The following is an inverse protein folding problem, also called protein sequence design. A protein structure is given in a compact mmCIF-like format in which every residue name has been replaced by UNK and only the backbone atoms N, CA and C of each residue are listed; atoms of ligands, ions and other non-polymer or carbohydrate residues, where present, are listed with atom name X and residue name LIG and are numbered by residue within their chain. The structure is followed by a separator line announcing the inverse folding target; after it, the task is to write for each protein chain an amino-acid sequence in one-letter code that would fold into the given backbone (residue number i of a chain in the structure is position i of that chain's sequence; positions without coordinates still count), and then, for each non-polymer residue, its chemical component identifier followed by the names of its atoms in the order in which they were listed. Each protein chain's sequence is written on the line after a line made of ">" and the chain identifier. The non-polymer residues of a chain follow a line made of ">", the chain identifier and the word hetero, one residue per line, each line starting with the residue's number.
data_IF_007941271765
#
_entry.id   IF_007941271765
#
_cell.length_a   1.000
_cell.length_b   1.000
_cell.length_c   1.000
_cell.angle_alpha   90.00
_cell.angle_beta   90.00
_cell.angle_gamma   90.00
#
_symmetry.space_group_name_H-M   'P 1'
#
loop_
_entity.id
_entity.type
_entity.pdbx_description
1 polymer ?
#
# COMPACT_ATOMS: atom_id res chain seq x y z
N UNK A 1 -17.79 -39.00 24.71
CA UNK A 1 -18.69 -38.29 24.52
C UNK A 1 -18.22 -37.31 24.57
N UNK A 2 -17.98 -36.43 23.79
CA UNK A 2 -17.10 -34.84 24.09
C UNK A 2 -17.84 -34.23 23.06
N UNK A 3 -18.29 -32.76 23.39
CA UNK A 3 -19.01 -32.48 22.32
C UNK A 3 -18.17 -31.56 21.56
N UNK A 4 -18.29 -31.66 19.94
CA UNK A 4 -17.74 -30.42 19.21
C UNK A 4 -17.64 -29.33 19.17
N UNK A 5 -16.28 -28.71 19.18
CA UNK A 5 -15.98 -27.56 19.47
C UNK A 5 -16.16 -26.49 18.04
N UNK A 6 -17.09 -26.36 17.26
CA UNK A 6 -17.09 -25.58 16.33
C UNK A 6 -16.03 -24.19 16.27
N UNK A 7 -15.15 -23.40 15.70
CA UNK A 7 -14.82 -22.38 15.40
C UNK A 7 -15.50 -21.22 15.26
N UNK A 8 -14.74 -20.29 15.94
CA UNK A 8 -15.14 -18.97 16.42
C UNK A 8 -15.61 -17.90 15.21
N UNK A 9 -16.88 -17.97 14.15
CA UNK A 9 -17.11 -17.16 13.36
C UNK A 9 -16.60 -15.94 13.84
N UNK A 10 -15.97 -15.13 12.88
CA UNK A 10 -15.38 -14.10 12.83
C UNK A 10 -16.87 -13.10 12.22
N UNK A 11 -17.51 -12.34 12.64
CA UNK A 11 -18.27 -11.25 12.24
C UNK A 11 -17.41 -10.25 11.13
N UNK A 12 -17.43 -10.89 9.48
CA UNK A 12 -17.40 -9.77 8.41
C UNK A 12 -18.01 -9.21 8.56
N UNK A 13 -17.64 -7.74 8.90
CA UNK A 13 -18.62 -6.40 9.55
C UNK A 13 -17.93 -5.62 7.99
N UNK A 14 -19.00 -6.31 6.89
CA UNK A 14 -18.91 -4.62 5.75
C UNK A 14 -20.59 -4.89 6.01
N UNK A 15 -20.98 -3.84 6.71
CA UNK A 15 -22.23 -3.27 6.77
C UNK A 15 -22.60 -2.09 5.97
N UNK A 16 -22.60 -2.39 4.87
CA UNK A 16 -23.20 -1.62 3.78
C UNK A 16 -24.52 -1.70 3.83
N UNK A 17 -25.23 -0.45 4.22
CA UNK A 17 -26.45 -0.16 4.75
C UNK A 17 -26.73 0.49 3.14
N UNK A 18 -27.38 -0.61 2.40
CA UNK A 18 -28.38 0.16 0.91
C UNK A 18 -29.81 0.78 1.39
N UNK A 19 -30.54 1.86 1.29
CA UNK A 19 -31.47 1.96 1.64
C UNK A 19 -32.18 1.94 0.03
N UNK A 20 -33.41 1.29 0.14
CA UNK A 20 -34.30 1.29 -0.90
C UNK A 20 -34.55 2.09 -1.77
N UNK A 21 -33.86 2.72 -3.26
CA UNK A 21 -34.57 3.72 -3.95
C UNK A 21 -33.19 4.56 -4.32
N UNK A 22 -32.53 4.93 -4.46
CA UNK A 22 -31.31 5.93 -5.02
C UNK A 22 -30.45 5.01 -6.09
N UNK A 23 -29.90 5.53 -6.91
CA UNK A 23 -28.82 4.88 -7.88
C UNK A 23 -27.82 5.18 -7.03
N UNK A 24 -27.41 4.90 -6.09
CA UNK A 24 -26.13 4.59 -5.44
C UNK A 24 -24.66 4.18 -6.03
N UNK A 25 -24.32 6.41 -6.47
CA UNK A 25 -23.01 5.68 -6.70
C UNK A 25 -22.33 4.72 -5.68
N UNK A 26 -21.80 4.12 -5.83
CA UNK A 26 -21.20 3.03 -5.44
C UNK A 26 -19.55 3.45 -4.89
N UNK A 27 -19.13 4.81 -4.35
CA UNK A 27 -18.11 5.12 -3.81
C UNK A 27 -17.72 4.52 -2.66
N UNK A 28 -17.13 3.11 -2.97
CA UNK A 28 -16.34 2.08 -1.93
C UNK A 28 -14.89 3.18 -1.90
N UNK A 29 -14.68 3.09 -1.09
CA UNK A 29 -13.14 4.29 -0.77
C UNK A 29 -12.32 2.53 -1.14
N UNK A 30 -12.30 1.96 -1.93
CA UNK A 30 -11.91 0.98 -2.27
C UNK A 30 -9.97 0.33 -1.78
N UNK A 31 -9.23 1.38 -2.37
CA UNK A 31 -8.23 1.74 -2.41
C UNK A 31 -7.87 1.49 -1.17
N UNK A 32 -7.87 2.53 0.22
CA UNK A 32 -7.53 2.54 0.93
C UNK A 32 -7.68 1.30 1.84
N UNK A 33 -9.03 1.33 2.17
CA UNK A 33 -9.43 -0.38 2.86
C UNK A 33 -8.57 -1.33 2.36
N UNK A 34 -8.52 -1.68 1.40
CA UNK A 34 -7.63 -2.48 0.72
C UNK A 34 -6.17 -2.66 1.52
N UNK A 35 -5.31 -1.34 1.18
CA UNK A 35 -4.08 -1.27 1.68
C UNK A 35 -3.74 -1.51 3.25
N UNK A 36 -4.79 -1.13 4.07
CA UNK A 36 -5.12 -1.67 5.33
C UNK A 36 -5.14 -3.50 5.82
N UNK A 37 -6.15 -3.63 4.94
CA UNK A 37 -6.71 -5.27 4.90
C UNK A 37 -5.15 -5.61 5.23
N UNK A 38 -4.35 -5.51 3.79
CA UNK A 38 -3.19 -5.94 3.22
C UNK A 38 -1.66 -5.44 4.16
N UNK A 39 -2.09 -4.71 4.52
CA UNK A 39 -0.86 -4.32 6.39
C UNK A 39 -1.55 -5.05 7.15
N UNK A 40 -2.18 -5.23 7.44
CA UNK A 40 -2.94 -6.56 8.94
C UNK A 40 -2.45 -8.00 8.12
N UNK A 41 -3.20 -7.92 7.10
CA UNK A 41 -2.56 -9.40 6.61
C UNK A 41 -0.85 -9.82 6.90
N UNK A 42 -0.47 -8.92 6.25
CA UNK A 42 1.30 -8.73 5.96
C UNK A 42 1.93 -8.90 7.47
N UNK A 43 1.63 -8.20 8.86
CA UNK A 43 1.71 -8.64 9.94
C UNK A 43 1.23 -9.85 10.50
N UNK A 44 0.15 -10.01 10.18
CA UNK A 44 -0.07 -11.25 10.87
C UNK A 44 0.51 -12.39 10.38
N UNK A 45 1.04 -12.69 8.63
CA UNK A 45 1.86 -14.15 8.50
C UNK A 45 3.13 -13.35 8.85
N UNK A 46 3.95 -12.22 9.03
CA UNK A 46 4.84 -12.55 9.84
C UNK A 46 5.39 -12.72 11.25
N UNK A 47 4.25 -12.20 11.71
CA UNK A 47 4.37 -12.70 13.08
C UNK A 47 3.79 -14.43 13.33
N UNK A 48 2.69 -15.03 12.84
CA UNK A 48 2.47 -16.55 12.53
C UNK A 48 3.95 -17.08 12.17
N UNK A 49 4.51 -16.90 11.12
CA UNK A 49 5.68 -17.92 10.62
C UNK A 49 6.56 -17.37 12.10
N UNK A 50 7.04 -16.72 12.53
CA UNK A 50 8.03 -16.49 13.78
C UNK A 50 7.61 -17.19 14.52
N UNK A 51 6.68 -17.21 14.70
CA UNK A 51 5.78 -17.96 15.98
C UNK A 51 5.71 -19.50 16.06
N UNK A 52 5.58 -20.25 14.38
CA UNK A 52 5.49 -21.13 14.04
C UNK A 52 6.94 -21.94 14.36
N UNK A 53 7.86 -21.07 13.71
CA UNK A 53 9.24 -21.35 13.93
C UNK A 53 10.09 -21.50 15.37
N UNK A 54 10.01 -20.59 15.92
CA UNK A 54 9.63 -20.90 17.50
C UNK A 54 9.30 -22.05 18.40
N UNK A 55 7.70 -22.79 17.91
CA UNK A 55 7.18 -23.70 18.45
C UNK A 55 8.07 -24.89 17.84
N UNK A 56 8.91 -24.85 16.71
CA UNK A 56 9.83 -26.10 16.26
C UNK A 56 10.76 -26.00 16.64
N UNK A 57 11.10 -25.07 17.30
CA UNK A 57 12.29 -25.11 17.83
C UNK A 57 12.03 -25.59 19.34
N UNK A 58 11.18 -25.02 19.75
CA UNK A 58 10.80 -25.56 21.30
C UNK A 58 10.10 -26.83 21.57
N UNK A 59 9.68 -27.84 20.72
CA UNK A 59 9.20 -28.97 20.68
C UNK A 59 10.24 -29.85 21.32
N UNK A 60 10.33 -30.42 22.80
CA UNK A 60 11.24 -31.27 22.75
C UNK A 60 11.42 -32.33 21.90
N UNK A 61 12.72 -33.24 21.90
CA UNK A 61 12.84 -34.35 21.34
C UNK A 61 11.97 -35.31 21.79
N UNK A 62 11.41 -35.77 21.19
CA UNK A 62 10.33 -36.97 21.51
C UNK A 62 11.54 -38.27 21.62
N UNK A 63 11.20 -39.08 22.74
CA UNK A 63 11.59 -40.18 23.28
C UNK A 63 11.43 -41.37 22.40
N UNK A 64 11.90 -41.70 21.10
CA UNK A 64 12.42 -42.42 19.82
C UNK A 64 12.10 -41.82 18.77
N UNK A 65 12.42 -40.53 18.72
CA UNK A 65 12.66 -39.65 17.39
C UNK A 65 12.86 -40.57 16.42
N UNK A 66 12.67 -40.87 15.48
CA UNK A 66 13.31 -41.26 14.11
C UNK A 66 13.76 -40.52 13.20
N UNK A 67 14.61 -40.91 12.27
CA UNK A 67 15.59 -39.60 11.63
C UNK A 67 14.75 -38.81 10.74
N UNK A 68 13.59 -39.81 10.53
CA UNK A 68 12.62 -38.66 9.45
C UNK A 68 12.09 -38.21 9.97
N UNK A 69 11.77 -37.85 11.07
CA UNK A 69 11.02 -37.10 11.98
C UNK A 69 12.06 -35.37 12.17
N UNK A 70 13.27 -35.93 12.58
CA UNK A 70 14.32 -34.98 12.21
C UNK A 70 14.70 -34.12 11.12
N UNK A 71 13.99 -34.92 10.05
CA UNK A 71 14.45 -34.25 8.69
C UNK A 71 13.30 -33.62 8.41
N UNK A 72 12.03 -33.75 8.59
CA UNK A 72 11.06 -33.00 8.74
C UNK A 72 10.77 -31.96 8.81
N UNK A 73 11.17 -31.64 10.51
CA UNK A 73 11.70 -30.58 11.53
C UNK A 73 12.69 -29.69 10.55
N UNK A 74 13.85 -29.80 9.84
CA UNK A 74 14.59 -29.54 10.06
C UNK A 74 13.92 -28.71 8.30
N UNK A 75 13.21 -29.66 7.21
CA UNK A 75 12.82 -29.24 6.29
C UNK A 75 11.50 -27.95 6.60
N UNK A 76 10.74 -28.54 7.68
CA UNK A 76 9.51 -27.41 7.88
C UNK A 76 10.30 -25.73 8.39
N UNK A 77 11.64 -25.84 9.11
CA UNK A 77 12.39 -24.60 9.59
C UNK A 77 12.84 -24.02 8.65
N UNK A 78 13.21 -24.48 7.41
CA UNK A 78 13.68 -23.98 5.91
C UNK A 78 12.76 -23.34 5.58
N UNK A 79 11.19 -24.28 5.88
CA UNK A 79 10.44 -23.60 4.80
C UNK A 79 9.47 -22.47 5.17
N UNK A 80 9.31 -22.12 6.85
CA UNK A 80 9.09 -21.16 7.58
C UNK A 80 9.89 -20.11 7.45
N UNK A 81 11.63 -20.38 7.67
CA UNK A 81 12.27 -18.87 7.43
C UNK A 81 11.99 -18.21 5.62
N UNK A 82 11.67 -19.36 4.97
CA UNK A 82 11.72 -18.46 3.84
C UNK A 82 10.46 -17.50 3.55
N UNK A 83 9.53 -18.55 4.00
CA UNK A 83 8.24 -17.93 4.18
C UNK A 83 7.88 -16.64 4.92
N UNK A 84 8.85 -16.35 6.34
CA UNK A 84 8.99 -15.10 6.78
C UNK A 84 9.64 -13.97 5.75
N UNK A 85 10.82 -13.89 5.39
CA UNK A 85 11.59 -13.50 3.90
C UNK A 85 10.72 -12.82 3.31
N UNK A 86 9.35 -14.29 2.85
CA UNK A 86 8.23 -13.26 1.61
C UNK A 86 7.55 -12.76 2.50
N UNK A 87 6.67 -12.66 3.91
CA UNK A 87 6.58 -11.72 4.10
C UNK A 87 7.10 -10.39 4.25
N UNK A 88 8.37 -10.29 5.03
CA UNK A 88 8.77 -9.20 4.90
C UNK A 88 9.05 -8.55 3.81
N UNK A 89 9.10 -9.10 2.74
CA UNK A 89 8.84 -8.64 1.38
C UNK A 89 7.43 -8.12 0.71
N UNK A 90 6.69 -8.66 1.17
CA UNK A 90 5.33 -8.26 1.08
C UNK A 90 4.88 -6.64 1.57
N UNK A 91 5.24 -6.68 3.09
CA UNK A 91 5.14 -5.39 3.71
C UNK A 91 6.48 -4.45 3.37
N UNK A 92 7.45 -4.51 2.62
CA UNK A 92 8.44 -3.56 1.86
C UNK A 92 7.51 -3.41 0.71
N UNK A 93 6.96 -4.05 -0.02
CA UNK A 93 5.96 -4.30 -1.37
C UNK A 93 5.07 -2.94 -1.10
N UNK A 94 4.53 -3.11 0.10
CA UNK A 94 3.28 -2.29 0.39
C UNK A 94 3.97 -0.64 0.43
N UNK A 95 5.38 -0.51 1.63
CA UNK A 95 5.20 0.59 1.62
C UNK A 95 5.96 1.58 0.40
N UNK A 96 6.80 0.71 -0.26
CA UNK A 96 6.65 1.12 -2.07
C UNK A 96 4.92 1.93 -2.42
N UNK A 97 4.11 0.84 -2.94
CA UNK A 97 3.36 1.53 -3.43
C UNK A 97 2.45 2.60 -2.60
N UNK A 98 2.51 2.32 -0.93
CA UNK A 98 2.35 3.80 -0.66
C UNK A 98 3.13 5.31 -1.20
N UNK A 99 4.31 5.09 -1.08
CA UNK A 99 5.07 6.00 -1.64
C UNK A 99 4.90 6.41 -2.70
N UNK A 100 4.81 5.46 -3.89
CA UNK A 100 4.13 5.61 -5.19
C UNK A 100 2.63 6.60 -5.05
N UNK A 101 1.91 6.51 -4.22
CA UNK A 101 0.38 6.91 -4.33
C UNK A 101 0.60 8.33 -4.05
N UNK A 102 1.65 8.49 -2.83
CA UNK A 102 2.25 9.92 -2.33
C UNK A 102 2.95 10.39 -3.46
N UNK A 103 4.09 9.98 -4.29
CA UNK A 103 4.76 10.62 -5.25
C UNK A 103 4.14 10.95 -6.60
N UNK A 104 3.22 10.59 -7.07
CA UNK A 104 2.36 10.31 -8.50
C UNK A 104 1.24 11.31 -8.26
N UNK A 105 0.31 11.23 -6.82
CA UNK A 105 -1.17 11.58 -6.70
C UNK A 105 -1.97 10.98 -6.99
N UNK A 106 -3.60 11.45 -7.17
CA UNK A 106 -4.07 10.29 -8.28
C UNK A 106 -3.51 10.70 -9.52
N UNK A 107 -3.56 9.53 -10.66
CA UNK A 107 -3.33 9.47 -11.81
C UNK A 107 -3.18 11.14 -12.40
N UNK A 108 -2.78 11.96 -13.00
CA UNK A 108 -3.23 12.68 -13.77
C UNK A 108 -3.47 12.31 -14.70
N UNK A 109 -4.92 12.18 -15.32
CA UNK A 109 -4.80 11.92 -16.73
C UNK A 109 -3.64 12.28 -17.73
N UNK A 110 -3.57 11.59 -18.92
CA UNK A 110 -2.28 11.47 -19.81
C UNK A 110 -2.67 13.02 -20.82
N UNK A 111 -2.31 14.24 -20.02
CA UNK A 111 -2.75 15.54 -21.22
C UNK A 111 -2.30 16.48 -19.53
N UNK A 112 -2.57 16.09 -18.29
CA UNK A 112 -2.37 17.47 -16.98
C UNK A 112 -0.94 17.59 -16.94
N UNK A 113 -0.17 18.15 -17.29
CA UNK A 113 1.15 18.63 -16.95
C UNK A 113 0.98 19.58 -16.14
N UNK A 114 1.26 20.19 -15.14
CA UNK A 114 1.32 21.34 -14.28
C UNK A 114 2.64 22.12 -15.15
N UNK A 115 1.70 22.99 -15.96
CA UNK A 115 2.54 24.16 -16.17
C UNK A 115 2.94 24.54 -17.51
N UNK A 116 2.54 23.97 -18.86
CA UNK A 116 2.69 24.21 -19.96
C UNK A 116 1.80 25.30 -20.89
N UNK A 117 0.95 25.28 -20.49
CA UNK A 117 -0.67 26.14 -21.14
C UNK A 117 -0.39 27.44 -20.26
N UNK A 118 -0.13 27.07 -18.72
CA UNK A 118 -0.39 28.81 -17.95
C UNK A 118 1.00 29.25 -17.67
N UNK A 119 2.37 28.78 -17.85
CA UNK A 119 3.67 28.97 -18.19
C UNK A 119 3.57 30.21 -19.45
N UNK A 120 3.22 29.16 -20.93
CA UNK A 120 3.32 30.41 -21.61
C UNK A 120 2.57 31.71 -21.98
N UNK A 121 1.38 31.29 -20.94
CA UNK A 121 0.29 32.62 -21.33
C UNK A 121 1.14 33.94 -20.07
N UNK A 122 1.64 33.64 -19.00
CA UNK A 122 2.25 34.13 -18.17
C UNK A 122 3.63 34.61 -18.71
N UNK A 123 3.77 33.95 -18.86
CA UNK A 123 5.56 34.42 -19.62
C UNK A 123 5.68 35.46 -21.06
N UNK A 124 4.27 35.72 -21.63
CA UNK A 124 3.43 36.67 -22.76
C UNK A 124 3.53 37.62 -22.40
N UNK A 125 2.21 37.84 -20.86
CA UNK A 125 2.08 38.74 -20.30
C UNK A 125 3.14 39.37 -19.06
N UNK A 126 4.30 38.62 -19.07
CA UNK A 126 5.20 39.23 -18.34
C UNK A 126 6.15 39.98 -19.37
N UNK A 127 6.07 39.78 -21.19
CA UNK A 127 6.98 39.78 -22.25
C UNK A 127 6.61 41.00 -22.33
N UNK A 128 4.67 41.41 -22.26
CA UNK A 128 4.28 42.66 -23.12
C UNK A 128 4.61 43.70 -21.62
N UNK A 129 4.22 43.64 -20.39
CA UNK A 129 4.81 44.23 -19.27
C UNK A 129 6.01 45.08 -19.61
N UNK A 130 6.94 44.47 -20.16
CA UNK A 130 8.21 44.66 -20.15
C UNK A 130 8.85 45.42 -21.30
N UNK A 131 7.81 45.46 -22.20
CA UNK A 131 7.60 46.04 -23.25
C UNK A 131 7.01 47.22 -22.92
N UNK A 132 6.72 47.65 -22.67
CA UNK A 132 5.28 48.78 -21.96
C UNK A 132 6.63 49.21 -21.52
N UNK A 133 7.10 48.98 -20.53
CA UNK A 133 7.86 50.12 -19.48
C UNK A 133 9.18 50.44 -20.40
N UNK A 134 9.49 49.42 -21.32
CA UNK A 134 10.72 50.05 -22.21
C UNK A 134 10.26 50.96 -23.32
N UNK A 135 8.76 51.40 -23.94
CA UNK A 135 8.62 52.48 -24.80
C UNK A 135 8.17 53.68 -23.84
N UNK A 136 7.93 53.56 -22.05
CA UNK A 136 7.75 54.56 -21.60
C UNK A 136 9.12 55.13 -21.08
N UNK A 137 10.13 54.07 -20.87
CA UNK A 137 11.08 54.48 -20.30
C UNK A 137 12.29 55.30 -21.57
N UNK A 138 11.93 55.16 -23.26
CA UNK A 138 12.79 55.27 -24.77
C UNK A 138 12.31 57.15 -24.92
N UNK A 139 10.59 57.38 -24.46
CA UNK A 139 10.12 58.17 -24.31
C UNK A 139 10.00 59.30 -23.41
N UNK A 140 11.06 58.80 -22.48
CA UNK A 140 11.32 59.84 -20.89
C UNK A 140 12.65 59.97 -21.23
N UNK A 141 13.48 59.33 -22.10
CA UNK A 141 15.03 59.93 -22.54
C UNK A 141 15.47 60.23 -23.34
N UNK A 142 13.79 60.13 -25.21
CA UNK A 142 14.14 61.49 -26.31
C UNK A 142 13.47 62.49 -26.24
N UNK A 143 13.55 63.20 -24.57
CA UNK A 143 12.78 64.68 -25.33
C UNK A 143 14.16 65.45 -24.17
#
# INVERSE_FOLDING_TARGET
>A
MTPSSAPPKVPSSVSCNAAPGTPVKLVCNSGANHLLDREERAIAELLTRFKNLISLVAEPAQDGATLEVAAAQSFQMEVETNALVQASEDLLRLTRELKEMWLFGPLREIGEGEGEGSMDEDSKKVGEMINELLKRGDESRGG
#
